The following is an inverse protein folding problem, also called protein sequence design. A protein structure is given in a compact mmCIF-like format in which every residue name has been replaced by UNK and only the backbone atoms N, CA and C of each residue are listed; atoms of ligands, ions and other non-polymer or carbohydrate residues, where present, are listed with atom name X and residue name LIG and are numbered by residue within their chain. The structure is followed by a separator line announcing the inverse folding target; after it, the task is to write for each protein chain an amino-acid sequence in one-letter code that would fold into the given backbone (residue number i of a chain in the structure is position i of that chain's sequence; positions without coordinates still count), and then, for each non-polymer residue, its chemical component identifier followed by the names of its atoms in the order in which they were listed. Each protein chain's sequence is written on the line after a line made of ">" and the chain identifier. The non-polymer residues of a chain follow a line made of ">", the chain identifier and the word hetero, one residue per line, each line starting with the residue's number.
data_IF_362509937651
#
_entry.id   IF_362509937651
#
_cell.length_a   1.000
_cell.length_b   1.000
_cell.length_c   1.000
_cell.angle_alpha   90.00
_cell.angle_beta   90.00
_cell.angle_gamma   90.00
#
_symmetry.space_group_name_H-M   'P 1'
#
loop_
_entity.id
_entity.type
_entity.pdbx_description
1 polymer ?
#
# COMPACT_ATOMS: atom_id res chain seq x y z
N UNK A 1 17.53 6.62 22.38
CA UNK A 1 15.84 6.48 22.05
C UNK A 1 16.36 5.20 20.91
N UNK A 2 14.97 4.47 20.65
CA UNK A 2 15.03 3.45 19.84
C UNK A 2 13.47 3.32 19.05
N UNK A 3 13.60 3.65 17.49
CA UNK A 3 12.02 4.01 16.90
C UNK A 3 12.29 2.75 16.46
N UNK A 4 11.06 2.10 16.51
CA UNK A 4 10.76 0.64 15.95
C UNK A 4 9.47 0.66 15.42
N UNK A 5 9.65 0.22 13.74
CA UNK A 5 8.36 0.13 12.77
C UNK A 5 7.67 -0.81 12.37
N UNK A 6 6.81 -1.74 12.70
CA UNK A 6 5.36 -2.43 12.65
C UNK A 6 5.24 -3.04 13.93
N UNK A 7 4.33 -3.82 13.94
CA UNK A 7 4.15 -5.03 14.95
C UNK A 7 4.85 -5.97 15.26
N UNK A 8 5.35 -6.58 14.36
CA UNK A 8 6.50 -7.56 13.86
C UNK A 8 7.26 -7.24 14.37
N UNK A 9 8.37 -6.62 14.43
CA UNK A 9 9.38 -5.47 14.93
C UNK A 9 9.50 -5.08 16.62
N UNK A 10 8.32 -4.66 16.76
CA UNK A 10 7.31 -4.41 17.61
C UNK A 10 7.62 -5.75 19.15
N UNK A 11 7.23 -6.99 18.87
CA UNK A 11 7.47 -8.31 19.55
C UNK A 11 8.38 -8.00 20.58
N UNK A 12 9.93 -7.37 19.95
CA UNK A 12 11.37 -7.19 20.98
C UNK A 12 11.44 -5.76 21.15
N UNK A 13 10.20 -5.25 21.12
CA UNK A 13 10.17 -3.77 22.16
C UNK A 13 10.79 -3.58 23.40
N UNK A 14 10.44 -4.40 24.39
CA UNK A 14 11.25 -4.45 25.82
C UNK A 14 12.75 -4.78 25.94
N UNK A 15 13.03 -4.83 24.76
CA UNK A 15 14.79 -5.55 25.03
C UNK A 15 15.21 -4.07 24.83
N UNK A 16 15.16 -2.74 24.58
CA UNK A 16 15.60 -1.88 24.32
C UNK A 16 15.61 -1.06 26.18
N UNK A 17 13.73 -1.48 26.72
CA UNK A 17 13.66 -0.79 27.83
C UNK A 17 14.34 -1.74 28.87
N UNK A 18 15.02 -2.95 29.11
CA UNK A 18 15.88 -3.56 30.00
C UNK A 18 17.23 -2.47 29.78
N UNK A 19 17.78 -1.68 28.98
CA UNK A 19 18.87 -1.14 29.10
C UNK A 19 18.81 0.36 29.20
N UNK A 20 17.16 0.88 29.45
CA UNK A 20 17.02 2.64 30.29
C UNK A 20 16.54 3.03 28.79
N UNK A 21 16.13 2.39 27.82
CA UNK A 21 16.19 3.15 26.17
C UNK A 21 14.91 3.83 26.04
N UNK A 22 14.54 5.49 25.62
CA UNK A 22 13.12 5.28 25.40
C UNK A 22 12.88 4.78 23.97
N UNK A 23 11.67 3.96 24.30
CA UNK A 23 11.19 3.27 22.90
C UNK A 23 9.69 3.79 22.31
N UNK A 24 10.14 4.52 21.04
CA UNK A 24 8.97 4.70 19.75
C UNK A 24 8.29 3.73 19.48
N UNK A 25 7.07 3.65 19.10
CA UNK A 25 6.73 2.25 17.77
C UNK A 25 5.54 3.19 16.55
N UNK A 26 6.33 2.96 15.60
CA UNK A 26 5.29 3.18 14.85
C UNK A 26 4.20 1.98 13.80
N UNK A 27 3.21 2.10 14.06
CA UNK A 27 2.23 1.16 13.63
C UNK A 27 1.80 1.46 12.20
N UNK A 28 2.25 1.00 11.03
CA UNK A 28 1.49 0.89 10.12
C UNK A 28 0.47 0.76 9.43
N UNK A 29 -0.48 0.53 10.10
CA UNK A 29 -1.58 -0.46 9.99
C UNK A 29 -1.71 -1.98 10.57
N UNK A 30 -2.76 -2.68 10.61
CA UNK A 30 -3.03 -3.58 11.36
C UNK A 30 -2.47 -4.82 10.73
N UNK A 31 -1.32 -5.70 10.52
CA UNK A 31 -0.33 -6.30 9.75
C UNK A 31 -1.18 -7.56 10.33
N UNK A 32 -1.55 -8.04 11.49
CA UNK A 32 -2.41 -9.39 11.77
C UNK A 32 -3.64 -9.58 11.23
N UNK A 33 -4.61 -8.00 10.12
CA UNK A 33 -5.45 -8.47 9.43
C UNK A 33 -5.21 -8.86 8.33
N UNK A 34 -3.83 -8.86 7.71
CA UNK A 34 -3.15 -9.01 6.19
C UNK A 34 -3.63 -10.39 5.94
N UNK A 35 -3.43 -10.83 4.88
CA UNK A 35 -4.07 -12.39 4.77
C UNK A 35 -2.84 -13.51 4.77
N UNK A 36 -1.28 -12.79 4.45
CA UNK A 36 -0.37 -13.22 5.29
C UNK A 36 -0.26 -13.70 6.58
N UNK A 37 -0.45 -12.83 7.42
CA UNK A 37 -0.62 -13.29 8.86
C UNK A 37 -2.37 -13.72 9.70
N UNK A 38 -3.03 -13.83 8.46
CA UNK A 38 -4.29 -14.07 8.71
C UNK A 38 -4.53 -15.48 9.83
N UNK A 39 -3.59 -16.28 9.50
CA UNK A 39 -3.32 -17.71 10.26
C UNK A 39 -2.10 -17.83 10.54
N UNK A 40 -2.20 -18.92 11.93
CA UNK A 40 -0.74 -19.86 12.25
C UNK A 40 0.00 -18.95 13.09
N UNK A 41 1.48 -19.36 13.36
CA UNK A 41 2.29 -19.31 14.65
C UNK A 41 2.55 -17.24 14.62
N UNK A 42 2.75 -16.91 12.68
CA UNK A 42 3.05 -15.74 12.44
C UNK A 42 2.15 -14.49 12.94
N UNK A 43 0.95 -15.22 12.69
CA UNK A 43 -0.36 -14.12 13.13
C UNK A 43 -0.91 -13.91 15.07
N UNK A 44 -0.07 -15.14 15.51
CA UNK A 44 -0.23 -14.82 17.22
C UNK A 44 1.46 -14.10 17.46
N UNK A 45 2.50 -14.43 16.70
CA UNK A 45 3.91 -13.37 16.75
C UNK A 45 3.47 -11.99 16.41
N UNK A 46 2.72 -11.56 15.45
CA UNK A 46 2.48 -10.19 15.31
C UNK A 46 1.26 -9.56 16.04
N UNK A 47 0.38 -10.66 16.44
CA UNK A 47 -0.37 -9.93 18.54
C UNK A 47 0.03 -9.64 19.20
N UNK A 48 1.33 -10.82 19.38
CA UNK A 48 2.20 -10.56 20.79
C UNK A 48 3.04 -9.33 20.64
N UNK A 49 3.31 -9.00 19.26
CA UNK A 49 4.01 -7.79 18.91
C UNK A 49 3.24 -6.02 19.19
N UNK A 50 1.74 -6.21 18.86
CA UNK A 50 0.84 -5.20 19.11
C UNK A 50 0.77 -5.13 20.96
N UNK A 51 0.33 -6.26 21.43
CA UNK A 51 0.46 -5.97 23.00
C UNK A 51 1.73 -5.79 23.49
N UNK A 52 3.00 -6.14 22.62
CA UNK A 52 4.53 -5.44 23.50
C UNK A 52 4.37 -4.11 23.36
N UNK A 53 3.85 -3.69 21.80
CA UNK A 53 4.08 -1.80 21.66
C UNK A 53 3.37 -1.84 22.88
N UNK A 54 1.57 -2.03 23.26
CA UNK A 54 1.30 -1.35 24.01
C UNK A 54 1.82 -0.99 25.50
N UNK A 55 2.36 -2.39 25.82
CA UNK A 55 3.10 -2.46 27.56
C UNK A 55 4.28 -1.33 27.52
N UNK A 56 4.81 -1.59 26.49
CA UNK A 56 6.58 -1.76 26.81
C UNK A 56 6.97 -0.12 26.16
N UNK A 57 6.22 0.28 24.31
CA UNK A 57 6.85 1.79 24.13
C UNK A 57 6.06 2.93 24.79
N UNK A 58 7.09 3.82 25.28
CA UNK A 58 6.80 4.74 25.94
C UNK A 58 5.95 5.82 25.06
N UNK A 59 5.67 6.15 23.46
CA UNK A 59 4.92 6.47 22.75
C UNK A 59 4.45 5.50 21.33
N UNK A 60 3.58 5.78 20.92
CA UNK A 60 2.68 4.71 19.33
C UNK A 60 2.41 6.13 18.87
N UNK A 61 3.03 6.28 17.52
CA UNK A 61 2.59 6.58 16.65
C UNK A 61 1.84 5.77 15.58
N UNK A 62 0.79 6.21 14.81
CA UNK A 62 -0.40 5.83 14.67
C UNK A 62 -1.06 7.01 12.96
N UNK A 63 -0.66 5.90 11.54
CA UNK A 63 -0.88 6.49 10.50
C UNK A 63 -2.14 7.07 10.39
N UNK A 64 -3.64 6.13 10.62
CA UNK A 64 -5.01 6.54 10.14
C UNK A 64 -5.36 7.07 11.83
N UNK A 65 -6.72 7.22 11.86
CA UNK A 65 -7.67 7.66 12.60
C UNK A 65 -8.82 6.25 13.19
N UNK A 66 -8.55 5.38 12.32
CA UNK A 66 -9.26 4.09 12.13
C UNK A 66 -7.84 3.00 13.17
N UNK A 67 -7.30 3.58 13.08
CA UNK A 67 -5.86 2.97 13.57
C UNK A 67 -5.83 3.30 15.28
N UNK A 68 -6.09 4.57 15.50
CA UNK A 68 -5.89 5.49 16.77
C UNK A 68 -7.23 4.87 17.37
N UNK A 69 -8.09 4.78 16.84
CA UNK A 69 -9.46 4.26 17.46
C UNK A 69 -9.73 3.24 18.22
N UNK A 70 -9.22 2.41 17.24
CA UNK A 70 -8.82 0.82 17.16
C UNK A 70 -7.43 0.75 18.79
N UNK A 71 -6.64 1.33 19.27
CA UNK A 71 -5.97 1.10 20.37
C UNK A 71 -6.68 1.78 21.05
N UNK A 72 -7.45 2.94 21.21
CA UNK A 72 -7.82 3.28 22.26
C UNK A 72 -9.02 2.33 22.65
N UNK A 73 -9.80 1.78 21.65
CA UNK A 73 -11.15 1.28 22.24
C UNK A 73 -10.62 -0.68 22.36
N UNK A 74 -9.60 -0.68 22.09
CA UNK A 74 -9.25 -2.80 22.30
C UNK A 74 -8.33 -2.03 23.54
N UNK A 75 -7.37 -1.40 24.05
CA UNK A 75 -6.31 -1.22 25.05
C UNK A 75 -6.37 -0.07 25.92
N UNK A 76 -7.49 0.55 25.82
CA UNK A 76 -7.55 1.92 26.58
C UNK A 76 -6.19 2.94 26.00
N UNK A 77 -4.95 2.95 25.01
CA UNK A 77 -3.94 2.92 24.78
C UNK A 77 -4.16 4.19 24.07
N UNK A 78 -3.84 5.74 24.43
CA UNK A 78 -3.55 6.83 23.17
C UNK A 78 -2.53 6.48 22.46
N UNK A 79 -2.86 7.10 21.39
CA UNK A 79 -1.63 6.99 20.21
C UNK A 79 -1.42 8.40 19.99
N UNK A 80 -0.61 8.72 19.10
CA UNK A 80 -0.22 10.34 18.07
C UNK A 80 -0.44 10.11 16.72
N UNK A 81 -1.52 10.58 16.32
CA UNK A 81 -1.76 10.66 14.30
C UNK A 81 -0.70 11.35 13.88
N UNK A 82 0.04 10.35 13.05
CA UNK A 82 0.86 11.42 12.15
C UNK A 82 0.70 11.02 10.88
N UNK A 83 0.07 11.03 10.43
CA UNK A 83 0.24 10.69 8.34
C UNK A 83 1.28 10.44 7.86
N UNK A 84 1.69 9.79 7.28
CA UNK A 84 2.48 9.66 6.02
C UNK A 84 2.65 11.12 5.13
N UNK A 85 3.70 11.44 4.40
CA UNK A 85 4.55 12.58 3.96
C UNK A 85 4.29 11.83 2.80
N UNK A 86 4.22 12.83 1.27
CA UNK A 86 4.76 12.10 0.34
C UNK A 86 5.98 13.56 -0.40
N UNK A 87 6.47 13.51 -1.43
CA UNK A 87 7.59 14.02 -1.95
C UNK A 87 6.70 15.08 -2.68
N UNK A 88 7.17 16.26 -3.38
CA UNK A 88 6.62 17.25 -4.25
C UNK A 88 6.60 16.25 -5.71
N UNK A 89 5.39 16.36 -6.38
CA UNK A 89 5.85 15.80 -7.65
C UNK A 89 6.65 16.34 -8.52
N UNK A 90 7.16 15.49 -9.06
CA UNK A 90 7.81 15.83 -10.60
C UNK A 90 7.31 15.46 -11.79
N UNK A 91 6.40 16.58 -12.16
CA UNK A 91 5.59 16.61 -13.33
C UNK A 91 6.44 16.51 -14.45
N UNK A 92 6.08 15.29 -15.31
CA UNK A 92 7.05 15.08 -16.86
C UNK A 92 6.33 14.35 -17.82
N UNK A 93 6.37 15.11 -19.10
CA UNK A 93 5.73 14.69 -20.12
C UNK A 93 6.32 13.20 -20.13
N UNK A 94 5.61 12.50 -21.30
CA UNK A 94 5.79 10.87 -21.75
C UNK A 94 6.28 10.77 -22.97
N UNK A 95 7.53 10.58 -22.04
CA UNK A 95 8.61 9.36 -22.75
C UNK A 95 9.44 8.48 -22.57
N UNK A 96 9.58 7.54 -21.18
CA UNK A 96 10.38 6.64 -21.06
C UNK A 96 8.94 5.76 -21.38
N UNK A 97 7.89 5.96 -20.80
CA UNK A 97 6.29 5.29 -21.08
C UNK A 97 5.86 5.10 -22.54
N UNK A 98 5.98 5.92 -23.48
CA UNK A 98 5.90 5.92 -24.58
C UNK A 98 7.02 4.87 -25.45
N UNK A 99 8.29 5.20 -25.02
CA UNK A 99 9.65 4.05 -25.55
C UNK A 99 8.89 2.93 -25.25
N UNK A 100 9.17 3.01 -23.80
CA UNK A 100 9.20 1.15 -23.03
C UNK A 100 7.57 0.39 -23.58
N UNK A 101 6.55 1.25 -23.43
CA UNK A 101 5.52 0.46 -23.19
C UNK A 101 4.19 1.02 -23.98
N UNK A 102 4.24 2.30 -25.31
CA UNK A 102 3.66 2.45 -25.97
C UNK A 102 2.79 3.24 -25.31
N UNK A 103 2.46 3.58 -24.39
CA UNK A 103 1.72 4.88 -23.43
C UNK A 103 1.97 6.24 -23.41
N UNK A 104 1.04 6.92 -23.71
CA UNK A 104 0.66 8.36 -23.94
C UNK A 104 -0.36 9.05 -22.28
N UNK A 105 -0.30 10.36 -22.53
CA UNK A 105 -0.85 10.96 -22.03
C UNK A 105 -2.34 10.74 -21.79
N UNK A 106 -3.17 10.41 -21.08
CA UNK A 106 -4.73 10.13 -21.04
C UNK A 106 -4.91 8.72 -21.36
N UNK A 107 -3.80 8.06 -22.04
CA UNK A 107 -4.23 6.56 -22.50
C UNK A 107 -4.54 5.40 -21.63
N UNK A 108 -4.20 5.65 -20.30
CA UNK A 108 -4.49 4.11 -19.27
C UNK A 108 -4.49 4.55 -18.56
N UNK A 109 -5.57 3.45 -17.42
CA UNK A 109 -5.74 3.78 -16.05
C UNK A 109 -4.73 3.06 -15.35
N UNK A 110 -4.34 3.49 -14.07
CA UNK A 110 -2.80 3.62 -13.60
C UNK A 110 -3.40 2.48 -12.28
N UNK A 111 -2.50 1.36 -11.66
CA UNK A 111 -3.08 0.65 -10.62
C UNK A 111 -1.23 0.64 -10.17
N UNK A 112 -0.60 0.73 -9.24
CA UNK A 112 0.88 0.81 -8.47
C UNK A 112 0.55 0.73 -7.22
N UNK A 113 1.47 -0.09 -6.91
CA UNK A 113 1.41 -1.26 -5.77
C UNK A 113 1.87 -2.40 -5.66
N UNK A 114 2.37 -2.98 -4.30
CA UNK A 114 2.94 -4.50 -4.32
C UNK A 114 1.85 -5.44 -5.00
N UNK A 115 1.93 -6.01 -5.48
CA UNK A 115 1.33 -7.28 -6.40
C UNK A 115 1.21 -8.12 -5.07
N UNK A 116 -0.20 -7.75 -4.51
CA UNK A 116 -0.56 -8.85 -3.16
C UNK A 116 -2.17 -8.76 -3.11
N UNK A 117 -2.20 -9.96 -2.86
CA UNK A 117 -3.94 -10.45 -2.62
C UNK A 117 -4.91 -9.49 -2.42
N UNK A 118 -4.47 -8.76 -0.89
CA UNK A 118 -4.99 -7.23 -0.39
C UNK A 118 -5.25 -5.86 -1.03
N UNK A 119 -4.24 -5.94 -1.85
CA UNK A 119 -4.63 -5.09 -2.98
C UNK A 119 -5.90 -4.67 -4.07
N UNK A 120 -6.33 -6.01 -4.11
CA UNK A 120 -8.06 -6.18 -4.89
C UNK A 120 -7.69 -6.60 -6.49
N UNK A 121 -6.47 -6.66 -6.69
CA UNK A 121 -5.96 -6.50 -8.15
C UNK A 121 -6.47 -7.59 -9.28
N UNK A 122 -7.55 -8.80 -8.27
CA UNK A 122 -7.98 -9.57 -9.34
C UNK A 122 -9.01 -9.05 -9.40
N UNK A 123 -10.09 -8.30 -8.71
CA UNK A 123 -11.17 -7.40 -8.95
C UNK A 123 -11.06 -5.99 -10.14
N UNK A 124 -9.93 -5.97 -10.45
CA UNK A 124 -9.55 -4.78 -11.17
C UNK A 124 -9.53 -5.34 -12.52
N UNK A 125 -8.66 -6.26 -12.61
CA UNK A 125 -8.44 -7.24 -14.33
C UNK A 125 -9.94 -7.41 -14.20
N UNK A 126 -10.83 -8.23 -13.29
CA UNK A 126 -12.09 -9.05 -13.90
C UNK A 126 -13.33 -8.11 -14.24
N UNK A 127 -13.30 -6.33 -13.44
CA UNK A 127 -13.97 -5.80 -13.88
C UNK A 127 -13.07 -4.59 -15.14
N UNK A 128 -12.48 -4.64 -15.38
CA UNK A 128 -11.56 -3.84 -16.56
C UNK A 128 -11.93 -4.48 -17.64
N UNK A 129 -11.95 -6.33 -18.11
CA UNK A 129 -12.74 -6.71 -19.00
C UNK A 129 -13.57 -6.63 -19.81
N UNK A 130 -15.01 -5.70 -18.74
CA UNK A 130 -16.07 -5.71 -18.93
C UNK A 130 -16.04 -4.48 -19.30
N UNK A 131 -14.90 -3.24 -19.90
CA UNK A 131 -15.06 -1.88 -19.72
C UNK A 131 -15.01 -1.48 -21.11
N UNK A 132 -16.23 -1.35 -21.80
CA UNK A 132 -16.03 -0.48 -23.07
C UNK A 132 -14.94 0.45 -23.41
N UNK A 133 -13.66 0.50 -23.41
CA UNK A 133 -12.74 1.72 -23.53
C UNK A 133 -11.59 1.49 -24.51
N UNK A 134 -11.33 2.26 -25.20
CA UNK A 134 -9.63 2.16 -25.88
C UNK A 134 -8.69 2.00 -24.83
N UNK A 135 -8.67 2.47 -24.06
CA UNK A 135 -7.26 2.90 -22.64
C UNK A 135 -7.02 1.38 -22.19
N UNK A 136 -5.55 1.55 -22.16
CA UNK A 136 -4.83 0.51 -21.10
C UNK A 136 -5.34 0.07 -19.78
N UNK A 137 -5.05 -0.96 -19.29
CA UNK A 137 -4.80 -0.97 -17.86
C UNK A 137 -3.47 -1.24 -17.96
N UNK A 138 -2.87 -0.12 -17.05
CA UNK A 138 -1.19 -0.19 -16.67
C UNK A 138 -1.55 -0.72 -14.90
N UNK A 139 -0.74 -2.41 -14.73
CA UNK A 139 -0.21 -2.49 -13.51
C UNK A 139 0.80 -2.58 -13.25
N UNK A 140 1.65 -1.59 -12.50
CA UNK A 140 2.85 -1.59 -11.88
C UNK A 140 3.41 -1.86 -10.55
N UNK A 141 3.80 -2.84 -10.18
CA UNK A 141 4.64 -3.39 -9.11
C UNK A 141 5.40 -4.39 -8.94
N UNK A 142 5.99 -4.95 -8.02
CA UNK A 142 6.60 -6.36 -7.79
C UNK A 142 5.55 -6.79 -6.73
N UNK A 143 5.90 -8.28 -7.16
CA UNK A 143 5.38 -9.53 -6.18
C UNK A 143 6.35 -9.13 -5.13
N UNK A 144 5.61 -9.32 -3.79
CA UNK A 144 6.99 -8.89 -2.59
C UNK A 144 6.84 -10.28 -2.07
N UNK A 145 6.05 -11.76 -2.48
CA UNK A 145 5.86 -13.02 -1.84
C UNK A 145 5.80 -14.30 -2.29
N UNK A 146 5.15 -14.11 -3.99
CA UNK A 146 5.38 -15.66 -4.50
C UNK A 146 5.06 -14.94 -5.85
N UNK A 147 5.75 -15.29 -6.84
CA UNK A 147 5.56 -15.58 -8.04
C UNK A 147 3.82 -16.09 -8.72
N UNK A 148 3.69 -16.95 -7.74
CA UNK A 148 2.33 -17.39 -8.07
C UNK A 148 0.79 -16.56 -7.92
N UNK A 149 1.31 -15.61 -7.38
CA UNK A 149 0.18 -14.96 -7.46
C UNK A 149 -0.19 -13.53 -8.69
N UNK A 150 0.93 -13.59 -9.18
CA UNK A 150 1.96 -12.76 -10.26
C UNK A 150 0.83 -14.03 -11.42
N UNK A 151 1.51 -14.79 -11.52
CA UNK A 151 1.29 -15.83 -12.53
C UNK A 151 0.18 -16.16 -12.84
N UNK A 152 -1.35 -15.67 -11.46
CA UNK A 152 -2.22 -15.94 -11.57
C UNK A 152 -3.19 -14.48 -12.36
N UNK A 153 -2.64 -13.47 -11.86
CA UNK A 153 -3.28 -12.55 -12.15
C UNK A 153 -2.92 -12.02 -13.67
N UNK A 154 -1.85 -12.82 -14.66
CA UNK A 154 -1.25 -12.61 -15.50
C UNK A 154 -2.07 -13.86 -16.54
N UNK A 155 -2.40 -14.94 -15.60
CA UNK A 155 -3.81 -15.98 -16.35
C UNK A 155 -4.97 -15.39 -16.47
N UNK A 156 -5.35 -14.42 -15.57
CA UNK A 156 -6.57 -14.12 -15.77
C UNK A 156 -6.98 -12.82 -16.83
N UNK A 157 -5.76 -11.99 -17.07
CA UNK A 157 -4.99 -10.85 -18.12
C UNK A 157 -5.30 -11.40 -19.35
N UNK A 158 -4.85 -12.65 -19.58
CA UNK A 158 -4.50 -13.22 -20.88
C UNK A 158 -5.08 -13.34 -22.06
N UNK A 159 -6.42 -12.72 -22.02
CA UNK A 159 -7.41 -12.85 -23.36
C UNK A 159 -7.56 -11.15 -23.55
N UNK A 160 -6.98 -10.38 -22.34
CA UNK A 160 -7.01 -8.57 -23.09
C UNK A 160 -6.12 -8.25 -23.03
N UNK A 161 -5.26 -7.75 -24.64
CA UNK A 161 -4.09 -7.32 -24.41
C UNK A 161 -4.45 -5.93 -24.37
N UNK A 162 -5.04 -4.90 -23.59
CA UNK A 162 -4.95 -3.75 -23.18
C UNK A 162 -4.63 -3.80 -21.29
N UNK A 163 -4.52 -5.06 -20.99
CA UNK A 163 -3.80 -4.94 -19.71
C UNK A 163 -2.36 -5.47 -19.67
N UNK A 164 -1.43 -4.43 -19.40
CA UNK A 164 0.00 -4.21 -19.03
C UNK A 164 0.60 -4.62 -17.70
N UNK A 165 1.57 -5.58 -17.51
CA UNK A 165 2.07 -5.41 -16.23
C UNK A 165 3.77 -5.09 -16.41
N UNK A 166 3.58 -4.28 -16.11
CA UNK A 166 5.31 -3.17 -16.42
C UNK A 166 6.51 -3.41 -15.56
N UNK A 167 5.73 -4.19 -14.39
CA UNK A 167 6.90 -4.75 -12.97
C UNK A 167 7.15 -3.31 -12.14
N UNK A 168 7.96 -3.45 -11.49
CA UNK A 168 8.85 -2.44 -10.71
C UNK A 168 9.36 -1.35 -11.11
N UNK A 169 8.81 -0.26 -10.89
CA UNK A 169 9.00 0.98 -10.97
C UNK A 169 9.49 1.79 -10.23
N UNK A 170 10.42 2.74 -10.95
CA UNK A 170 10.94 3.75 -9.80
C UNK A 170 11.86 5.13 -10.41
N UNK A 171 12.02 6.08 -10.19
CA UNK A 171 12.57 7.48 -10.64
C UNK A 171 11.73 8.03 -11.68
N UNK A 172 12.16 8.63 -12.78
CA UNK A 172 11.37 9.40 -14.21
C UNK A 172 10.58 8.47 -14.60
N UNK A 173 10.71 7.13 -14.81
CA UNK A 173 9.65 6.34 -15.06
C UNK A 173 8.11 6.69 -14.21
N UNK A 174 8.45 6.24 -12.84
CA UNK A 174 7.39 6.25 -11.65
C UNK A 174 6.77 7.49 -11.86
N UNK A 175 7.69 9.21 -12.19
CA UNK A 175 7.00 10.10 -12.14
C UNK A 175 6.37 10.62 -13.78
N UNK A 176 6.77 9.47 -14.79
CA UNK A 176 5.81 9.57 -16.05
C UNK A 176 4.69 8.94 -15.46
N UNK A 177 4.94 7.93 -15.12
CA UNK A 177 3.28 6.64 -15.21
C UNK A 177 2.16 7.66 -14.32
N UNK A 178 2.97 8.41 -13.38
CA UNK A 178 1.88 9.22 -12.42
C UNK A 178 1.57 10.42 -13.16
N UNK A 179 2.28 11.31 -13.83
CA UNK A 179 1.85 12.46 -14.51
C UNK A 179 1.10 11.94 -15.56
N UNK A 180 0.75 11.43 -16.26
CA UNK A 180 0.01 10.92 -17.12
C UNK A 180 -0.78 9.85 -17.30
N UNK A 181 -1.39 9.26 -16.07
CA UNK A 181 -2.48 8.64 -15.92
C UNK A 181 -3.50 9.19 -15.89
N UNK A 182 -4.49 8.96 -17.04
CA UNK A 182 -6.08 9.16 -16.90
C UNK A 182 -6.96 8.86 -15.82
N UNK A 183 -6.89 8.12 -15.08
CA UNK A 183 -6.94 8.21 -13.87
C UNK A 183 -6.20 6.68 -13.16
N UNK A 184 -5.95 7.28 -11.66
CA UNK A 184 -5.30 6.14 -10.98
C UNK A 184 -6.13 5.16 -10.24
N UNK A 185 -6.34 3.91 -9.64
CA UNK A 185 -6.58 3.10 -9.48
C UNK A 185 -6.53 2.22 -7.96
N UNK A 186 -7.01 2.02 -7.10
CA UNK A 186 -6.32 1.28 -5.64
C UNK A 186 -7.59 0.76 -4.97
N UNK A 187 -8.05 -0.77 -6.11
CA UNK A 187 -9.30 -1.36 -4.83
C UNK A 187 -8.86 -2.51 -3.98
N UNK A 188 -7.74 -1.97 -2.88
CA UNK A 188 -7.79 -2.11 -2.14
C UNK A 188 -9.05 -2.78 -1.24
N UNK A 189 -8.38 -4.07 -0.42
CA UNK A 189 -9.19 -4.84 0.79
C UNK A 189 -8.70 -4.08 1.95
N UNK A 190 -7.57 -3.44 2.05
CA UNK A 190 -6.93 -3.38 3.46
C UNK A 190 -5.68 -2.45 3.21
N UNK A 191 -5.58 -1.43 3.69
CA UNK A 191 -4.84 -0.34 3.44
C UNK A 191 -4.48 0.41 5.20
N UNK A 192 -2.97 1.30 5.75
CA UNK A 192 -3.00 1.27 6.56
C UNK A 192 -2.93 2.86 6.57
N UNK A 193 -2.29 3.40 5.28
CA UNK A 193 -1.80 4.34 4.74
C UNK A 193 -1.06 4.77 3.78
N UNK A 194 -2.38 4.13 2.12
CA UNK A 194 -1.35 3.83 1.07
C UNK A 194 -0.77 4.93 0.28
N UNK A 195 0.49 5.10 0.58
CA UNK A 195 1.33 5.96 -0.32
C UNK A 195 1.47 6.01 -1.25
N UNK A 196 1.13 5.45 -2.18
CA UNK A 196 0.84 5.24 -3.52
C UNK A 196 -0.11 5.97 -3.77
N UNK A 197 -1.70 6.15 -3.26
CA UNK A 197 -3.01 6.85 -3.27
C UNK A 197 -2.25 8.53 -3.56
N UNK A 198 -1.39 8.56 -2.10
CA UNK A 198 -0.93 10.02 -1.45
C UNK A 198 -0.03 10.63 -2.77
N UNK A 199 0.71 9.62 -3.41
CA UNK A 199 1.38 10.39 -4.63
C UNK A 199 0.99 10.51 -5.88
N UNK A 200 -0.02 9.49 -6.21
CA UNK A 200 -1.21 9.79 -7.27
C UNK A 200 -2.28 11.53 -7.05
N UNK A 201 -2.67 11.43 -5.60
CA UNK A 201 -3.10 12.62 -5.57
C UNK A 201 -2.23 13.89 -5.49
N UNK A 202 -0.73 13.86 -4.83
CA UNK A 202 -0.05 14.72 -5.43
C UNK A 202 0.40 15.27 -7.03
N UNK A 203 0.27 14.18 -7.98
CA UNK A 203 0.32 14.37 -9.05
C UNK A 203 -0.96 14.76 -9.84
N UNK A 204 -1.93 14.91 -8.74
CA UNK A 204 -3.08 15.73 -9.48
C UNK A 204 -3.81 14.73 -10.58
N UNK A 205 -3.80 13.34 -10.28
CA UNK A 205 -4.84 12.28 -11.03
C UNK A 205 -5.86 12.33 -9.98
N UNK A 206 -6.92 12.34 -10.85
CA UNK A 206 -8.18 11.22 -10.32
C UNK A 206 -7.87 9.79 -10.18
N UNK A 207 -8.30 9.81 -8.53
CA UNK A 207 -8.44 8.17 -8.24
C UNK A 207 -9.38 7.62 -7.86
N UNK A 208 -9.82 6.79 -7.99
CA UNK A 208 -10.70 5.57 -8.08
C UNK A 208 -10.40 4.53 -6.98
N UNK A 209 -10.96 4.36 -5.79
CA UNK A 209 -10.65 3.99 -4.86
C UNK A 209 -11.14 3.17 -4.03
N UNK A 210 -11.12 1.81 -2.99
CA UNK A 210 -12.09 1.41 -2.11
C UNK A 210 -12.85 2.29 -1.34
N UNK A 211 -13.85 1.84 -0.86
CA UNK A 211 -14.33 2.40 -0.02
C UNK A 211 -14.29 2.17 1.44
N UNK A 212 -13.04 2.12 1.89
CA UNK A 212 -12.18 1.64 3.49
C UNK A 212 -11.69 3.25 3.93
N UNK A 213 -11.73 3.16 5.30
CA UNK A 213 -11.62 4.30 6.11
C UNK A 213 -9.97 4.81 5.69
N UNK A 214 -9.16 4.10 5.44
CA UNK A 214 -8.02 4.24 5.18
C UNK A 214 -7.89 5.16 3.72
N UNK A 215 -8.77 4.67 3.13
CA UNK A 215 -8.53 5.62 1.46
C UNK A 215 -9.55 6.49 1.47
N UNK A 216 -10.58 6.92 2.66
CA UNK A 216 -11.33 8.04 2.75
C UNK A 216 -11.12 9.06 3.75
N UNK A 217 -10.25 9.04 4.06
CA UNK A 217 -9.22 10.21 5.33
C UNK A 217 -8.82 11.36 4.21
#
# INVERSE_FOLDING_TARGET
>A
MVHIHAEGPAFFCWIPKLFGKRVICTIHGLDWAREKWKFGVGSKFIRQGEKNAVKYADEIIVLSKGVKKYFMETYGRETHFIPNGVNRPEVREAKLITDHFGLEKDSYILFLGRLVPEKGIRYLVKAFKNVKTDKKLVIAGGSSDTDSFMMELKELAKDDDRIIFIGFVQGQLLDELYSNAYIYTLPSDLEGMPLSLLEAMSYGNCCLVSDIPECAE
#
